data_IF_529402831761
#
_entry.id   IF_529402831761
#
_cell.length_a   1.000
_cell.length_b   1.000
_cell.length_c   1.000
_cell.angle_alpha   90.00
_cell.angle_beta   90.00
_cell.angle_gamma   90.00
#
_symmetry.space_group_name_H-M   'P 1'
#
loop_
_entity.id
_entity.type
_entity.pdbx_description
1 polymer ?
#
# COMPACT_ATOMS: atom_id res chain seq x y z
N UNK A 1 18.51 -1.93 -1.80
CA UNK A 1 19.59 -2.24 -2.26
C UNK A 1 20.81 -1.19 -1.82
N UNK A 2 20.97 -0.46 -2.01
CA UNK A 2 22.29 0.60 -1.79
C UNK A 2 22.86 0.52 -0.67
N UNK A 3 22.15 0.51 0.02
CA UNK A 3 22.48 -0.02 1.81
C UNK A 3 22.87 -0.85 1.73
N UNK A 4 22.51 -2.41 1.58
CA UNK A 4 23.23 -3.42 1.41
C UNK A 4 24.54 -3.73 0.87
N UNK A 5 24.86 -3.00 -0.27
CA UNK A 5 26.18 -2.97 -0.52
C UNK A 5 27.01 -1.80 -0.07
N UNK A 6 26.99 -1.21 0.70
CA UNK A 6 27.74 -0.26 1.60
C UNK A 6 28.21 -0.95 2.49
N UNK A 7 27.10 -1.67 3.08
CA UNK A 7 27.42 -2.56 4.71
C UNK A 7 28.40 -3.59 4.48
N UNK A 8 28.49 -4.54 3.58
CA UNK A 8 29.30 -5.28 3.05
C UNK A 8 30.54 -4.68 2.11
N UNK A 9 30.77 -3.73 1.97
CA UNK A 9 31.92 -2.81 1.56
C UNK A 9 32.80 -2.98 3.08
N UNK A 10 32.14 -1.75 3.84
CA UNK A 10 32.32 -1.40 5.05
C UNK A 10 33.08 -2.93 6.10
N UNK A 11 32.39 -4.24 5.89
CA UNK A 11 32.45 -5.41 5.94
C UNK A 11 33.97 -6.14 5.88
N UNK A 12 34.05 -5.64 4.83
CA UNK A 12 34.98 -6.44 3.77
C UNK A 12 36.22 -5.79 4.31
N UNK A 13 36.10 -4.33 4.09
CA UNK A 13 36.99 -3.41 4.54
C UNK A 13 37.67 -4.10 5.90
N UNK A 14 37.34 -4.03 7.00
CA UNK A 14 36.90 -4.25 8.37
C UNK A 14 37.65 -5.10 8.88
N UNK A 15 37.52 -6.65 7.69
CA UNK A 15 37.81 -7.56 7.66
C UNK A 15 39.14 -7.80 7.48
N UNK A 16 39.40 -7.44 6.23
CA UNK A 16 40.96 -6.63 5.53
C UNK A 16 41.81 -5.92 6.43
N UNK A 17 41.39 -5.07 7.58
CA UNK A 17 41.97 -4.32 8.62
C UNK A 17 42.00 -5.01 9.63
N UNK A 18 41.78 -5.99 10.03
CA UNK A 18 41.59 -6.89 11.10
C UNK A 18 40.61 -6.28 12.09
N UNK A 19 39.63 -5.37 11.81
CA UNK A 19 39.07 -4.77 12.70
C UNK A 19 37.79 -5.17 12.97
N UNK A 20 36.91 -5.49 14.78
CA UNK A 20 36.13 -6.30 15.13
C UNK A 20 34.92 -5.36 14.51
N UNK A 21 34.03 -6.60 13.65
CA UNK A 21 32.64 -5.78 13.36
C UNK A 21 31.69 -6.23 13.59
N UNK A 22 31.10 -7.35 14.34
CA UNK A 22 30.17 -7.76 15.37
C UNK A 22 28.87 -7.46 14.70
N UNK A 23 28.30 -5.98 14.61
CA UNK A 23 26.50 -5.98 14.82
C UNK A 23 26.84 -5.69 12.96
N UNK A 24 28.11 -5.23 12.44
CA UNK A 24 27.77 -5.48 10.81
C UNK A 24 27.55 -7.09 10.15
N UNK A 25 28.00 -7.97 11.32
CA UNK A 25 27.83 -9.31 10.72
C UNK A 25 26.58 -9.87 10.92
N UNK A 26 26.33 -9.06 12.02
CA UNK A 26 24.74 -9.57 13.13
C UNK A 26 23.62 -9.23 12.13
N UNK A 27 24.05 -7.82 11.40
CA UNK A 27 23.15 -7.11 10.66
C UNK A 27 22.68 -7.91 9.64
N UNK A 28 23.94 -8.34 8.87
CA UNK A 28 23.93 -8.79 7.25
C UNK A 28 23.28 -10.16 7.26
N UNK A 29 23.57 -11.02 8.96
CA UNK A 29 23.04 -12.38 9.19
C UNK A 29 21.51 -12.11 8.82
N UNK A 30 20.94 -11.15 10.21
CA UNK A 30 19.66 -10.90 10.20
C UNK A 30 18.88 -10.42 8.74
N UNK A 31 19.58 -9.30 7.94
CA UNK A 31 18.90 -9.16 6.79
C UNK A 31 19.31 -9.99 5.54
N UNK A 32 19.92 -10.91 5.50
CA UNK A 32 19.51 -12.16 4.89
C UNK A 32 18.35 -12.95 4.92
N UNK A 33 18.36 -13.59 6.09
CA UNK A 33 17.31 -14.20 7.17
C UNK A 33 15.94 -13.69 6.46
N UNK A 34 16.09 -12.71 7.28
CA UNK A 34 14.42 -11.63 7.11
C UNK A 34 14.41 -11.34 5.34
N UNK A 35 15.20 -11.60 4.72
CA UNK A 35 14.66 -10.88 2.92
C UNK A 35 14.62 -12.53 1.97
N UNK A 36 15.24 -13.35 2.87
CA UNK A 36 14.34 -14.69 2.42
C UNK A 36 13.53 -15.11 2.69
N UNK A 37 13.03 -14.84 4.61
CA UNK A 37 11.57 -15.10 4.55
C UNK A 37 11.03 -14.31 4.09
N UNK A 38 10.74 -13.41 3.80
CA UNK A 38 9.58 -12.14 3.24
C UNK A 38 9.51 -12.60 1.66
N UNK A 39 10.81 -13.25 0.60
CA UNK A 39 10.41 -13.61 -0.69
C UNK A 39 9.37 -15.16 -0.53
N UNK A 40 10.15 -15.51 0.48
CA UNK A 40 8.92 -16.90 0.67
C UNK A 40 7.60 -16.72 1.14
N UNK A 41 7.41 -15.73 2.30
CA UNK A 41 6.17 -15.66 2.66
C UNK A 41 5.35 -14.20 1.95
N UNK A 42 5.98 -13.44 1.14
CA UNK A 42 5.07 -12.15 0.98
C UNK A 42 5.98 -12.01 -0.52
N UNK A 43 4.84 -11.46 -1.12
CA UNK A 43 5.29 -10.64 -2.92
C UNK A 43 5.99 -9.11 -2.40
N UNK A 44 7.61 -9.25 -2.41
CA UNK A 44 7.99 -8.35 -1.62
C UNK A 44 8.00 -7.02 -2.12
N UNK A 45 7.28 -6.05 -0.97
CA UNK A 45 7.07 -4.78 -1.34
C UNK A 45 8.06 -4.06 -0.64
N UNK A 46 8.62 -2.41 -0.73
CA UNK A 46 9.43 -1.80 -0.96
C UNK A 46 9.68 -1.92 0.48
N UNK A 47 8.55 -1.20 1.15
CA UNK A 47 8.04 -1.43 2.35
C UNK A 47 9.00 -2.19 3.46
N UNK A 48 8.77 -3.34 3.41
CA UNK A 48 9.76 -4.54 4.18
C UNK A 48 10.92 -4.21 4.48
N UNK A 49 11.39 -3.28 3.25
CA UNK A 49 12.97 -3.49 2.91
C UNK A 49 13.15 -2.02 3.80
N UNK A 50 12.49 -1.30 4.54
CA UNK A 50 13.33 -0.07 4.97
C UNK A 50 14.05 0.06 6.24
N UNK A 51 12.57 -1.55 7.12
CA UNK A 51 13.41 -1.56 8.70
C UNK A 51 15.13 -2.52 8.50
N UNK A 52 15.04 -3.08 7.55
CA UNK A 52 16.35 -3.78 7.38
C UNK A 52 17.59 -2.72 6.86
N UNK A 53 16.69 -1.74 6.19
CA UNK A 53 17.92 -0.84 5.33
C UNK A 53 18.33 -0.07 6.83
N UNK A 54 17.11 0.02 7.61
CA UNK A 54 17.86 1.20 8.94
C UNK A 54 18.20 0.06 10.08
N UNK A 55 18.41 -1.05 10.13
CA UNK A 55 18.98 -2.33 10.69
C UNK A 55 21.08 -1.94 10.24
N UNK A 56 20.65 -1.85 8.58
CA UNK A 56 22.20 -2.08 8.16
C UNK A 56 23.00 -0.52 8.59
N UNK A 57 22.02 0.07 8.39
CA UNK A 57 23.01 1.73 8.97
C UNK A 57 23.20 2.00 9.45
N UNK A 58 22.59 1.75 11.30
CA UNK A 58 22.61 1.69 12.31
C UNK A 58 23.84 0.74 12.50
N UNK A 59 24.24 -0.76 12.13
CA UNK A 59 25.51 -0.83 12.20
C UNK A 59 26.81 -0.24 11.90
N UNK A 60 26.81 -0.01 10.65
CA UNK A 60 27.66 1.23 9.89
C UNK A 60 28.15 2.19 10.87
N UNK A 61 27.11 2.94 11.49
CA UNK A 61 27.19 4.03 11.65
C UNK A 61 27.56 4.07 13.39
N UNK A 62 27.33 2.76 13.97
CA UNK A 62 27.80 2.64 15.20
C UNK A 62 29.25 1.89 15.61
N UNK A 63 29.68 1.42 14.91
CA UNK A 63 31.30 0.91 14.82
C UNK A 63 31.62 1.54 14.28
N UNK A 64 31.65 2.70 12.73
CA UNK A 64 32.32 3.68 12.34
C UNK A 64 31.73 4.57 11.89
N UNK A 65 31.76 5.48 13.35
CA UNK A 65 31.18 7.03 13.06
C UNK A 65 31.91 7.91 12.03
N UNK A 66 33.18 7.82 11.55
CA UNK A 66 33.99 8.15 10.42
C UNK A 66 33.72 7.89 9.26
N UNK A 67 33.29 7.26 8.86
CA UNK A 67 32.70 6.56 8.04
C UNK A 67 31.15 6.74 7.84
N UNK A 68 30.31 6.97 8.56
CA UNK A 68 29.36 7.56 8.92
C UNK A 68 28.92 9.05 8.39
N UNK A 69 29.42 10.01 8.58
CA UNK A 69 29.80 11.02 7.64
C UNK A 69 29.34 10.81 6.40
N UNK A 70 29.91 10.17 5.73
CA UNK A 70 29.99 9.95 4.57
C UNK A 70 28.74 9.54 3.77
N UNK A 71 27.85 8.50 4.05
CA UNK A 71 26.99 8.06 4.50
C UNK A 71 25.60 8.58 4.42
N UNK A 72 25.59 9.34 5.49
CA UNK A 72 24.50 10.77 5.78
C UNK A 72 24.17 11.27 4.41
N UNK A 73 24.89 11.85 3.54
CA UNK A 73 24.16 12.13 2.24
C UNK A 73 23.28 10.98 1.17
N UNK A 74 24.00 9.82 1.18
CA UNK A 74 23.41 8.53 0.57
C UNK A 74 22.04 8.33 0.95
N UNK A 75 22.05 8.35 2.51
CA UNK A 75 20.67 8.69 3.19
C UNK A 75 19.65 9.68 2.42
N UNK A 76 20.05 10.71 2.25
CA UNK A 76 19.55 11.77 2.33
C UNK A 76 18.70 11.88 1.01
N UNK A 77 19.80 11.16 -0.11
CA UNK A 77 18.85 10.38 -1.22
C UNK A 77 18.03 9.58 -1.28
N UNK A 78 18.30 8.71 -0.70
CA UNK A 78 17.41 7.54 -0.69
C UNK A 78 16.21 7.83 0.08
N UNK A 79 15.79 8.57 0.84
CA UNK A 79 15.09 8.86 1.90
C UNK A 79 14.24 10.21 1.47
N UNK A 80 14.29 11.06 0.65
CA UNK A 80 14.03 12.01 0.12
C UNK A 80 13.27 11.86 -0.85
N UNK A 81 13.03 10.69 -2.09
CA UNK A 81 12.79 10.82 -2.86
C UNK A 81 10.78 9.83 -2.46
N UNK A 82 11.19 8.98 -1.37
CA UNK A 82 10.03 8.15 -0.74
C UNK A 82 9.23 8.85 -0.37
N UNK A 83 9.38 10.25 0.09
CA UNK A 83 8.32 11.22 0.49
C UNK A 83 7.95 12.06 -0.55
N UNK A 84 8.19 12.10 -1.92
CA UNK A 84 8.15 13.10 -3.05
C UNK A 84 6.85 12.35 -3.63
N UNK A 85 6.71 11.11 -4.14
CA UNK A 85 5.56 10.17 -3.79
C UNK A 85 4.67 10.55 -3.65
N UNK A 86 2.98 10.30 -4.08
CA UNK A 86 1.91 10.37 -3.30
C UNK A 86 1.53 8.76 -2.38
N UNK A 87 1.91 9.15 -1.34
CA UNK A 87 1.69 7.58 -0.46
C UNK A 87 0.33 7.15 -0.91
N UNK A 88 0.41 5.49 -0.67
CA UNK A 88 -0.32 4.69 -1.40
C UNK A 88 -1.51 4.62 0.12
N UNK A 89 -0.90 5.29 1.29
CA UNK A 89 -1.80 4.44 2.24
C UNK A 89 -2.76 6.38 2.16
N UNK A 90 -4.25 5.65 3.02
CA UNK A 90 -5.57 6.69 2.95
C UNK A 90 -4.71 8.22 3.36
N UNK A 91 -4.92 8.95 2.32
CA UNK A 91 -4.23 10.16 2.47
C UNK A 91 -5.12 11.25 1.89
N UNK A 92 -5.90 12.37 2.60
CA UNK A 92 -6.27 13.50 2.02
C UNK A 92 -5.69 14.24 0.97
N UNK A 93 -5.94 14.48 0.06
CA UNK A 93 -5.25 15.33 -0.80
C UNK A 93 -6.49 16.83 -1.23
N UNK A 94 -6.36 17.89 -0.87
CA UNK A 94 -7.46 19.23 -1.02
C UNK A 94 -7.94 18.82 -2.79
N UNK A 95 -6.98 18.47 -3.76
CA UNK A 95 -7.20 18.55 -5.32
C UNK A 95 -8.53 17.70 -5.39
N UNK A 96 -9.02 16.48 -4.58
CA UNK A 96 -9.37 15.68 -4.19
C UNK A 96 -10.69 16.00 -4.03
N UNK A 97 -11.26 16.72 -3.06
CA UNK A 97 -11.89 17.13 -1.98
C UNK A 97 -13.33 17.21 -2.68
N UNK A 98 -13.46 17.64 -4.30
CA UNK A 98 -14.84 17.88 -5.39
C UNK A 98 -15.11 16.31 -5.52
N UNK A 99 -14.15 15.38 -5.88
CA UNK A 99 -14.58 13.86 -6.24
C UNK A 99 -15.22 13.14 -4.99
N UNK A 100 -14.02 13.44 -3.78
CA UNK A 100 -14.42 12.75 -2.29
C UNK A 100 -15.88 13.12 -2.15
N UNK A 101 -16.49 13.91 -1.89
CA UNK A 101 -17.93 15.22 -1.72
C UNK A 101 -18.81 14.20 -2.54
N UNK A 102 -18.48 14.66 -3.91
CA UNK A 102 -19.61 13.59 -4.75
C UNK A 102 -19.66 12.07 -4.45
N UNK A 103 -18.46 11.78 -4.42
CA UNK A 103 -18.87 9.85 -3.99
C UNK A 103 -19.60 10.09 -2.92
N UNK A 104 -19.03 10.67 -1.90
CA UNK A 104 -19.97 10.93 -0.35
C UNK A 104 -21.81 10.86 -0.68
N UNK A 105 -21.85 12.14 -1.06
CA UNK A 105 -23.03 12.68 -1.19
C UNK A 105 -23.95 11.27 -2.63
N UNK A 106 -23.58 10.80 -3.00
CA UNK A 106 -24.32 9.66 -4.31
C UNK A 106 -24.37 8.46 -3.31
N UNK A 107 -23.34 8.11 -2.77
CA UNK A 107 -23.64 6.89 -1.42
C UNK A 107 -24.55 6.96 -0.38
N UNK A 108 -24.32 8.48 -0.06
CA UNK A 108 -25.72 8.74 1.17
C UNK A 108 -26.84 8.70 0.53
N UNK A 109 -27.29 9.43 -0.56
CA UNK A 109 -28.52 9.33 -1.56
C UNK A 109 -28.90 7.81 -1.63
N UNK A 110 -28.41 7.09 -1.66
CA UNK A 110 -28.46 5.62 -2.03
C UNK A 110 -28.82 5.10 -0.42
N UNK A 111 -28.10 4.79 0.19
CA UNK A 111 -28.21 4.61 1.56
C UNK A 111 -29.82 4.72 2.67
N UNK A 112 -29.56 6.44 2.21
CA UNK A 112 -31.07 6.81 2.66
C UNK A 112 -32.20 6.63 2.02
N UNK A 113 -32.34 6.40 0.34
CA UNK A 113 -33.55 5.69 -0.40
C UNK A 113 -34.06 4.58 -0.20
N UNK A 114 -32.46 3.53 0.52
CA UNK A 114 -32.98 2.34 0.36
C UNK A 114 -33.92 1.80 1.84
N UNK A 115 -33.14 2.53 3.05
CA UNK A 115 -33.89 2.39 4.38
C UNK A 115 -33.93 1.10 4.55
N UNK A 116 -32.78 -0.19 4.13
CA UNK A 116 -32.54 -1.45 4.66
C UNK A 116 -32.18 -1.61 6.08
N UNK A 117 -32.79 -2.95 6.62
CA UNK A 117 -32.27 -3.36 7.96
C UNK A 117 -31.04 -4.59 7.14
N UNK A 118 -30.76 -4.92 6.27
CA UNK A 118 -30.00 -6.06 6.45
C UNK A 118 -28.66 -5.30 6.09
N UNK A 119 -27.42 -6.22 6.97
CA UNK A 119 -26.43 -5.15 7.39
C UNK A 119 -25.47 -5.14 6.20
N UNK A 120 -25.42 -5.91 5.21
CA UNK A 120 -24.84 -6.13 4.34
C UNK A 120 -25.33 -4.89 2.56
N UNK A 121 -26.76 -4.45 3.25
CA UNK A 121 -26.98 -3.56 2.33
C UNK A 121 -26.59 -2.36 1.77
N UNK A 122 -25.32 -1.92 3.11
CA UNK A 122 -24.70 -0.75 3.79
C UNK A 122 -23.71 -0.79 3.62
N UNK A 123 -22.93 -1.98 2.77
CA UNK A 123 -21.28 -2.31 2.68
C UNK A 123 -20.89 -2.18 1.41
N UNK A 124 -19.54 -1.53 1.37
CA UNK A 124 -18.90 -1.56 0.09
C UNK A 124 -17.65 -2.14 0.39
N UNK A 125 -17.65 -2.96 -1.06
CA UNK A 125 -16.47 -3.77 -1.32
C UNK A 125 -15.33 -3.06 -1.74
N UNK A 126 -14.10 -2.94 -1.73
CA UNK A 126 -13.23 -1.77 -1.84
C UNK A 126 -12.56 -2.35 -2.32
N UNK A 127 -12.45 -2.27 -4.21
CA UNK A 127 -11.18 -2.85 -4.99
C UNK A 127 -10.03 -2.89 -4.38
N UNK A 128 -8.90 -3.40 -3.77
CA UNK A 128 -7.14 -3.49 -2.87
C UNK A 128 -6.38 -3.91 -4.14
N UNK A 129 -5.31 -3.44 -3.97
CA UNK A 129 -4.30 -3.56 -4.96
C UNK A 129 -4.25 -2.41 -6.49
N UNK A 130 -3.23 -2.82 -7.13
CA UNK A 130 -3.64 -2.18 -8.65
C UNK A 130 -3.58 -0.79 -8.65
N UNK A 131 -2.63 0.27 -7.99
CA UNK A 131 -2.32 1.12 -8.05
C UNK A 131 -3.45 1.88 -7.65
N UNK A 132 -4.52 1.61 -6.52
CA UNK A 132 -5.81 1.87 -6.38
C UNK A 132 -5.19 3.11 -5.04
N UNK A 133 -5.86 4.77 -5.56
CA UNK A 133 -5.72 5.24 -4.72
C UNK A 133 -6.61 5.44 -3.37
N UNK A 134 -6.15 5.36 -2.29
CA UNK A 134 -6.83 4.70 -0.82
C UNK A 134 -7.65 6.08 -0.13
N UNK A 135 -7.50 7.46 -0.74
CA UNK A 135 -7.69 8.86 -0.28
C UNK A 135 -9.77 8.30 -0.51
N UNK A 136 -10.54 7.86 -1.32
CA UNK A 136 -11.48 7.65 -1.38
C UNK A 136 -12.18 6.97 -0.61
N UNK A 137 -11.64 6.19 0.88
CA UNK A 137 -12.01 6.11 1.74
C UNK A 137 -12.50 6.77 2.66
N UNK A 138 -12.19 7.87 2.83
CA UNK A 138 -12.94 9.36 3.38
C UNK A 138 -14.19 9.72 2.70
N UNK A 139 -14.78 9.21 1.26
CA UNK A 139 -16.08 9.49 0.68
C UNK A 139 -16.44 8.65 1.38
N UNK A 140 -16.82 7.45 1.99
CA UNK A 140 -17.44 6.71 2.86
C UNK A 140 -18.32 7.61 3.73
N UNK A 141 -20.15 7.38 3.34
CA UNK A 141 -20.86 8.07 4.96
C UNK A 141 -20.96 7.15 5.81
N UNK A 142 -21.44 7.74 6.87
CA UNK A 142 -21.38 7.49 8.21
C UNK A 142 -22.32 6.05 8.48
N UNK A 143 -22.29 5.40 8.94
CA UNK A 143 -22.95 3.64 9.10
C UNK A 143 -22.71 2.89 7.47
N UNK A 144 -21.76 3.10 6.36
CA UNK A 144 -21.23 2.43 5.61
C UNK A 144 -19.88 1.53 5.91
N UNK A 145 -20.52 -0.12 6.27
CA UNK A 145 -19.14 -0.40 5.63
C UNK A 145 -18.39 -1.21 4.78
N UNK A 146 -17.02 -1.10 5.04
CA UNK A 146 -16.02 -1.73 3.78
C UNK A 146 -15.64 -2.89 4.36
N UNK A 147 -15.97 -3.29 2.73
CA UNK A 147 -14.80 -5.03 2.63
C UNK A 147 -13.52 -4.75 1.67
N UNK A 148 -12.37 -5.07 2.82
CA UNK A 148 -10.92 -4.64 1.62
C UNK A 148 -11.08 -6.21 0.88
N UNK A 149 -11.70 -6.30 -0.66
CA UNK A 149 -11.68 -7.35 -1.53
C UNK A 149 -10.08 -7.06 -2.43
N UNK A 150 -9.91 -8.23 -2.80
CA UNK A 150 -8.69 -7.81 -3.91
C UNK A 150 -9.23 -7.39 -4.50
N UNK A 151 -8.57 -6.90 -5.98
CA UNK A 151 -8.81 -6.74 -7.34
C UNK A 151 -9.51 -7.75 -8.05
N UNK A 152 -8.58 -9.26 -7.79
CA UNK A 152 -8.76 -10.58 -8.32
C UNK A 152 -9.93 -10.89 -7.50
N UNK A 153 -10.71 -10.68 -6.24
CA UNK A 153 -11.37 -11.47 -6.09
C UNK A 153 -12.51 -11.16 -6.41
N UNK A 154 -12.46 -9.51 -7.22
CA UNK A 154 -14.00 -8.88 -7.14
C UNK A 154 -13.83 -9.05 -8.74
N UNK A 155 -12.92 -9.70 -9.45
CA UNK A 155 -12.66 -10.24 -10.71
C UNK A 155 -13.24 -11.33 -11.24
N UNK A 156 -13.01 -12.10 -10.43
CA UNK A 156 -13.13 -13.60 -10.27
C UNK A 156 -14.97 -14.12 -10.26
N UNK A 157 -15.40 -14.74 -11.29
CA UNK A 157 -17.11 -14.79 -11.34
C UNK A 157 -17.32 -16.15 -10.36
N UNK A 158 -16.48 -16.88 -9.78
CA UNK A 158 -16.81 -17.46 -9.25
C UNK A 158 -17.11 -17.32 -7.35
N UNK A 159 -16.07 -16.16 -7.46
CA UNK A 159 -16.22 -15.69 -6.16
C UNK A 159 -17.52 -14.80 -5.76
N UNK A 160 -18.03 -14.64 -4.93
CA UNK A 160 -19.34 -13.83 -4.17
C UNK A 160 -19.57 -12.63 -3.60
N UNK A 161 -19.76 -11.55 -4.04
CA UNK A 161 -19.56 -10.11 -3.73
C UNK A 161 -20.87 -9.87 -3.02
N UNK A 162 -20.33 -9.91 -1.38
CA UNK A 162 -21.78 -10.01 -0.92
C UNK A 162 -22.22 -8.31 -0.74
N UNK A 163 -21.49 -7.68 -0.63
CA UNK A 163 -21.62 -6.42 -0.66
C UNK A 163 -22.31 -5.40 -1.36
N UNK A 164 -23.25 -4.84 -0.89
CA UNK A 164 -24.42 -4.22 -2.07
C UNK A 164 -23.53 -2.90 -3.10
N UNK A 165 -22.23 -2.22 -2.33
CA UNK A 165 -21.83 -1.19 -3.47
C UNK A 165 -20.19 -2.10 -3.81
N UNK A 166 -19.31 -1.65 -5.02
CA UNK A 166 -18.66 -2.33 -5.54
C UNK A 166 -17.40 -0.57 -6.03
N UNK A 167 -16.14 -0.38 -5.22
CA UNK A 167 -15.26 0.50 -5.42
C UNK A 167 -13.91 -0.01 -6.40
N UNK A 168 -14.11 0.32 -7.84
CA UNK A 168 -12.99 -0.35 -8.45
C UNK A 168 -12.31 0.69 -9.47
N UNK A 169 -11.03 0.53 -9.40
CA UNK A 169 -10.75 1.55 -10.70
C UNK A 169 -10.86 1.18 -12.08
N UNK A 170 -11.12 2.42 -12.76
CA UNK A 170 -11.61 1.95 -14.21
C UNK A 170 -10.84 1.10 -15.39
N UNK A 171 -11.20 0.23 -16.43
CA UNK A 171 -10.78 -0.52 -17.26
C UNK A 171 -10.04 -1.27 -16.46
N UNK A 172 -9.99 -2.10 -15.09
CA UNK A 172 -9.56 -3.16 -14.64
C UNK A 172 -10.63 -4.49 -14.97
N UNK A 173 -9.95 -5.49 -14.68
CA UNK A 173 -10.98 -7.17 -14.88
C UNK A 173 -12.34 -7.00 -13.77
N UNK A 174 -11.82 -6.42 -12.97
CA UNK A 174 -13.20 -6.25 -11.91
C UNK A 174 -14.46 -5.24 -12.23
N UNK A 175 -13.94 -4.22 -12.96
CA UNK A 175 -14.54 -3.15 -13.78
C UNK A 175 -15.85 -4.21 -14.47
N UNK A 176 -14.73 -4.91 -15.48
CA UNK A 176 -15.54 -5.71 -16.72
C UNK A 176 -15.95 -6.80 -16.20
N UNK A 177 -15.66 -7.46 -14.49
CA UNK A 177 -17.00 -8.56 -14.22
C UNK A 177 -18.13 -7.53 -13.55
N UNK A 178 -18.08 -6.52 -12.88
CA UNK A 178 -19.09 -5.97 -12.68
C UNK A 178 -20.48 -5.58 -13.57
N UNK A 179 -19.71 -4.90 -14.80
CA UNK A 179 -20.49 -4.73 -15.82
C UNK A 179 -21.05 -5.78 -16.59
N UNK A 180 -20.66 -7.14 -16.73
CA UNK A 180 -21.10 -8.52 -16.91
C UNK A 180 -22.12 -9.14 -16.21
N UNK A 181 -22.14 -8.30 -15.18
CA UNK A 181 -22.91 -9.12 -14.15
C UNK A 181 -24.06 -8.19 -13.68
N UNK A 182 -23.96 -7.17 -14.74
CA UNK A 182 -25.09 -6.03 -14.64
C UNK A 182 -25.87 -5.08 -13.34
N UNK A 183 -24.49 -4.96 -13.29
CA UNK A 183 -24.26 -3.86 -11.76
C UNK A 183 -24.61 -2.52 -12.47
N UNK A 184 -25.33 -1.53 -11.68
CA UNK A 184 -25.61 -0.09 -11.94
C UNK A 184 -24.47 0.63 -11.96
N UNK A 185 -24.00 1.63 -12.27
CA UNK A 185 -23.38 2.69 -12.11
C UNK A 185 -23.74 3.46 -11.29
N UNK A 186 -23.36 4.07 -10.01
CA UNK A 186 -23.79 5.01 -9.15
C UNK A 186 -22.65 6.01 -9.13
N UNK A 187 -21.38 6.09 -9.44
CA UNK A 187 -20.53 7.46 -9.54
C UNK A 187 -19.76 6.92 -10.36
N UNK A 188 -19.05 7.69 -11.28
CA UNK A 188 -17.79 7.78 -11.84
C UNK A 188 -16.90 8.66 -11.66
N UNK A 189 -15.88 8.83 -11.39
CA UNK A 189 -14.95 9.94 -11.29
C UNK A 189 -13.80 9.55 -11.79
N UNK A 190 -12.59 10.38 -11.97
CA UNK A 190 -11.10 10.32 -12.87
C UNK A 190 -10.74 9.39 -12.47
N UNK A 191 -10.26 8.62 -11.25
CA UNK A 191 -9.93 7.52 -10.69
C UNK A 191 -10.07 6.37 -10.49
N UNK A 192 -11.78 6.54 -10.19
CA UNK A 192 -12.23 5.35 -9.85
C UNK A 192 -14.24 5.31 -10.18
N UNK A 193 -14.75 4.11 -9.88
CA UNK A 193 -16.32 3.76 -10.19
C UNK A 193 -16.68 2.85 -9.26
N UNK A 194 -18.10 3.69 -8.51
CA UNK A 194 -18.98 2.92 -7.94
C UNK A 194 -20.06 2.53 -8.64
N UNK A 195 -20.33 0.99 -8.66
CA UNK A 195 -21.02 0.02 -9.52
C UNK A 195 -22.17 -0.43 -7.80
N UNK A 196 -23.70 -0.52 -8.18
CA UNK A 196 -24.47 -1.03 -7.20
C UNK A 196 -25.08 -1.67 -7.58
N UNK A 197 -24.74 -3.32 -7.12
CA UNK A 197 -26.07 -5.01 -7.67
C UNK A 197 -27.17 -4.51 -7.73
N UNK A 198 -27.53 -5.15 -9.02
CA UNK A 198 -29.13 -5.27 -9.41
C UNK A 198 -29.89 -6.07 -7.91
#
# INVERSE_FOLDING_TARGET
MMILAVTLVCFVLDRRAHRPSPLKACALGCTGIIALVLVFLYNIAPRHLMLLSILLLASVVVEDAARSLVWLPVLAVVLLPINAERSTLSTYFDEMGSQITAVETALQERMDARASADPWDNTLAYAYADDVFHGYLYALPAGMGIEFDMNTYIADPEETIYSRYAMVNHGTDAEARLLADGWQEVISTEDLIVYERP
#
